data_IF_863580928312
#
_entry.id   IF_863580928312
#
_cell.length_a   1.000
_cell.length_b   1.000
_cell.length_c   1.000
_cell.angle_alpha   90.00
_cell.angle_beta   90.00
_cell.angle_gamma   90.00
#
_symmetry.space_group_name_H-M   'P 1'
#
loop_
_entity.id
_entity.type
_entity.pdbx_description
1 polymer ?
#
# COMPACT_ATOMS: atom_id res chain seq x y z
N UNK A 1 4.56 -18.75 -0.40
CA UNK A 1 3.15 -18.29 -0.09
C UNK A 1 2.95 -16.53 0.47
N UNK A 2 1.92 -16.44 -0.20
CA UNK A 2 2.16 -14.53 0.26
C UNK A 2 0.58 -14.24 1.23
N UNK A 3 1.39 -13.78 2.34
CA UNK A 3 0.14 -13.29 3.57
C UNK A 3 0.06 -11.98 3.75
N UNK A 4 -1.17 -10.80 2.94
CA UNK A 4 -1.12 -9.58 3.82
C UNK A 4 -2.10 -9.55 4.48
N UNK A 5 -1.49 -9.19 6.11
CA UNK A 5 -2.48 -8.57 6.74
C UNK A 5 -2.59 -6.98 6.86
N UNK A 6 -3.63 -6.58 7.40
CA UNK A 6 -4.22 -5.28 7.33
C UNK A 6 -4.19 -4.64 8.87
N UNK A 7 -2.91 -4.02 9.14
CA UNK A 7 -2.58 -3.77 10.98
C UNK A 7 -3.59 -2.98 11.90
N UNK A 8 -3.81 -1.87 10.90
CA UNK A 8 -4.54 -0.83 11.40
C UNK A 8 -5.26 0.07 10.17
N UNK A 9 -6.17 0.68 10.60
CA UNK A 9 -7.09 1.19 9.81
C UNK A 9 -7.88 2.14 10.37
N UNK A 10 -7.69 3.81 9.81
CA UNK A 10 -8.35 4.83 10.77
C UNK A 10 -8.81 5.92 9.43
N UNK A 11 -9.40 6.94 9.72
CA UNK A 11 -9.77 8.06 9.00
C UNK A 11 -9.25 9.36 9.53
N UNK A 12 -8.70 10.28 8.88
CA UNK A 12 -8.35 11.69 9.17
C UNK A 12 -7.91 12.58 8.83
N UNK A 13 -7.68 13.77 8.96
CA UNK A 13 -7.99 14.74 8.38
C UNK A 13 -9.34 15.85 7.88
N UNK A 14 -9.96 15.65 8.35
CA UNK A 14 -11.51 15.90 7.90
C UNK A 14 -11.32 17.33 7.62
N UNK A 15 -12.31 17.55 6.79
CA UNK A 15 -12.61 19.12 5.76
C UNK A 15 -14.07 18.73 5.68
N UNK A 16 -14.96 20.28 6.37
CA UNK A 16 -16.07 20.57 6.15
C UNK A 16 -16.20 21.16 5.16
N UNK A 17 -17.35 21.36 4.55
CA UNK A 17 -18.39 22.60 3.90
C UNK A 17 -18.87 23.44 4.28
N UNK A 18 -19.73 24.72 3.58
CA UNK A 18 -19.68 25.50 4.41
C UNK A 18 -21.28 25.58 4.87
N UNK A 19 -21.56 24.07 4.87
CA UNK A 19 -23.03 23.38 5.59
C UNK A 19 -22.54 23.03 6.70
N UNK A 20 -21.32 22.60 7.02
CA UNK A 20 -21.22 21.61 8.06
C UNK A 20 -20.62 19.81 7.91
N UNK A 21 -21.00 19.63 6.60
CA UNK A 21 -21.01 18.34 6.13
C UNK A 21 -19.20 17.63 5.80
N UNK A 22 -19.43 16.79 5.62
CA UNK A 22 -17.76 15.96 5.20
C UNK A 22 -17.61 16.35 4.22
N UNK A 23 -16.92 16.88 3.49
CA UNK A 23 -16.26 17.38 1.98
C UNK A 23 -14.96 16.99 1.89
N UNK A 24 -14.11 16.39 2.57
CA UNK A 24 -13.09 15.21 2.61
C UNK A 24 -12.02 14.57 4.09
N UNK A 25 -11.20 13.53 3.21
CA UNK A 25 -10.43 13.21 4.65
C UNK A 25 -9.58 11.86 3.94
N UNK A 26 -9.11 11.74 5.18
CA UNK A 26 -7.78 10.51 5.41
C UNK A 26 -8.29 9.18 4.80
N UNK A 27 -8.02 8.54 4.57
CA UNK A 27 -8.08 7.22 5.04
C UNK A 27 -6.91 6.42 4.69
N UNK A 28 -6.44 5.82 5.68
CA UNK A 28 -5.37 5.20 6.22
C UNK A 28 -5.04 4.12 6.85
N UNK A 29 -4.34 3.24 5.76
CA UNK A 29 -4.43 1.36 5.78
C UNK A 29 -2.60 1.06 6.23
N UNK A 30 -2.55 0.17 7.13
CA UNK A 30 -1.22 0.00 7.66
C UNK A 30 -1.30 -1.43 6.98
N UNK A 31 -0.23 -2.08 6.13
CA UNK A 31 -0.40 -3.58 5.59
C UNK A 31 0.96 -4.08 6.10
N UNK A 32 1.09 -5.54 6.44
CA UNK A 32 2.06 -5.67 6.73
C UNK A 32 2.29 -7.02 5.68
N UNK A 33 2.92 -7.33 5.26
CA UNK A 33 3.47 -8.52 3.81
C UNK A 33 4.52 -9.31 3.98
N UNK A 34 3.73 -11.25 4.36
CA UNK A 34 4.53 -11.72 4.71
C UNK A 34 4.70 -13.05 3.61
N UNK A 35 6.19 -12.98 3.13
CA UNK A 35 6.00 -13.87 1.70
C UNK A 35 7.04 -14.93 2.26
N UNK A 36 6.61 -16.25 1.86
CA UNK A 36 7.09 -17.32 2.17
C UNK A 36 7.63 -18.68 1.02
N UNK A 37 9.14 -18.77 1.10
CA UNK A 37 9.46 -19.22 0.00
C UNK A 37 9.78 -21.27 0.91
N UNK A 38 8.30 -21.81 0.21
CA UNK A 38 9.01 -23.16 1.06
C UNK A 38 9.18 -24.45 -0.07
N UNK A 39 10.12 -23.75 -0.80
CA UNK A 39 10.55 -24.73 -2.22
C UNK A 39 11.87 -24.42 -2.13
N UNK A 40 12.86 -25.75 -2.59
CA UNK A 40 14.06 -26.05 -2.42
C UNK A 40 14.88 -25.16 -3.94
N UNK A 41 14.29 -24.19 -4.32
CA UNK A 41 14.52 -23.32 -5.51
C UNK A 41 14.76 -22.06 -4.94
N UNK A 42 14.81 -21.30 -5.31
CA UNK A 42 14.68 -19.70 -5.35
C UNK A 42 13.98 -19.51 -5.97
N UNK A 43 13.08 -18.28 -5.64
CA UNK A 43 11.63 -17.82 -6.67
C UNK A 43 11.71 -15.94 -6.49
N UNK A 44 11.42 -15.90 -7.75
CA UNK A 44 10.84 -14.47 -7.64
C UNK A 44 9.30 -14.16 -7.77
N UNK A 45 8.94 -13.15 -6.65
CA UNK A 45 7.29 -13.46 -6.31
C UNK A 45 7.47 -11.63 -6.87
N UNK A 46 5.99 -11.29 -7.92
CA UNK A 46 5.47 -9.98 -7.65
C UNK A 46 4.22 -9.80 -7.03
N UNK A 47 4.00 -8.93 -6.93
CA UNK A 47 2.83 -8.61 -5.87
C UNK A 47 2.58 -7.28 -6.08
N UNK A 48 1.24 -7.63 -7.37
CA UNK A 48 0.41 -5.77 -7.31
C UNK A 48 -0.42 -5.52 -6.54
N UNK A 49 -1.13 -4.64 -6.61
CA UNK A 49 -1.81 -3.80 -5.66
C UNK A 49 -2.36 -2.77 -6.43
N UNK A 50 -3.83 -3.14 -6.89
CA UNK A 50 -4.76 -1.63 -7.25
C UNK A 50 -5.36 -1.04 -6.47
N UNK A 51 -5.54 0.35 -6.12
CA UNK A 51 -6.14 0.87 -5.55
C UNK A 51 -7.61 1.49 -5.80
N UNK A 52 -8.30 1.71 -5.51
CA UNK A 52 -9.65 2.38 -5.93
C UNK A 52 -9.77 3.43 -6.38
N UNK A 53 -8.65 4.28 -6.20
CA UNK A 53 -8.27 5.38 -6.33
C UNK A 53 -6.95 6.11 -7.09
N UNK A 54 -6.45 7.21 -7.50
CA UNK A 54 -5.63 7.42 -8.17
C UNK A 54 -4.84 8.73 -7.41
N UNK A 55 -5.59 9.05 -6.29
CA UNK A 55 -5.40 9.60 -5.59
C UNK A 55 -4.94 9.13 -3.84
N UNK A 56 -3.28 8.92 -4.37
CA UNK A 56 -3.08 8.17 -2.55
C UNK A 56 -1.40 8.43 -2.39
N UNK A 57 -1.23 8.37 -1.61
CA UNK A 57 0.63 8.05 -1.09
C UNK A 57 0.54 6.75 -0.47
N UNK A 58 1.97 6.22 -0.67
CA UNK A 58 2.13 5.14 -0.42
C UNK A 58 3.73 5.14 0.72
N UNK A 59 3.52 5.21 1.81
CA UNK A 59 5.05 4.91 2.38
C UNK A 59 5.51 3.59 2.37
N UNK A 60 6.32 3.02 2.22
CA UNK A 60 7.22 1.66 2.60
C UNK A 60 8.02 1.45 2.85
N UNK A 61 8.41 0.51 3.46
CA UNK A 61 9.29 0.17 4.85
C UNK A 61 9.51 -1.82 4.96
N UNK A 62 10.98 -1.86 5.12
CA UNK A 62 10.97 -3.54 5.28
C UNK A 62 11.75 -4.45 4.01
N UNK A 63 11.61 -5.64 4.18
CA UNK A 63 12.39 -6.73 3.30
C UNK A 63 11.58 -7.15 1.82
N UNK A 64 11.69 -5.99 0.61
CA UNK A 64 11.22 -6.21 -0.66
C UNK A 64 12.90 -6.16 -1.42
N UNK A 65 12.85 -6.03 -2.72
CA UNK A 65 13.68 -6.05 -3.54
C UNK A 65 13.56 -4.67 -4.56
N UNK A 66 12.49 -4.63 -5.05
CA UNK A 66 11.78 -3.78 -6.00
C UNK A 66 10.62 -2.73 -5.75
N UNK A 67 10.23 -1.75 -6.14
CA UNK A 67 8.89 -0.93 -5.93
C UNK A 67 9.15 -0.53 -6.78
N UNK A 68 7.86 -0.55 -7.92
CA UNK A 68 7.16 0.29 -8.99
C UNK A 68 5.88 0.48 -8.74
N UNK A 69 5.56 2.15 -9.41
CA UNK A 69 4.61 2.42 -9.61
C UNK A 69 4.16 2.30 -11.50
N UNK A 70 3.68 1.68 -11.07
CA UNK A 70 2.68 0.59 -13.16
C UNK A 70 2.47 1.88 -13.43
N UNK A 71 1.16 2.32 -12.74
CA UNK A 71 0.47 3.06 -13.42
C UNK A 71 -0.13 4.57 -11.94
N UNK A 72 -1.24 4.85 -12.85
CA UNK A 72 -2.14 5.66 -12.59
C UNK A 72 -2.30 5.34 -10.59
N UNK A 73 -2.62 3.52 -10.70
CA UNK A 73 -3.65 3.11 -9.12
C UNK A 73 -3.44 1.87 -8.82
N UNK A 74 -1.85 1.53 -9.51
CA UNK A 74 -1.43 0.37 -9.34
C UNK A 74 -0.08 0.46 -9.01
N UNK A 75 0.68 -0.40 -8.14
CA UNK A 75 1.52 -0.23 -7.53
C UNK A 75 2.08 -1.91 -7.41
N UNK A 76 3.42 -2.41 -8.04
CA UNK A 76 4.08 -3.42 -7.94
C UNK A 76 5.72 -3.81 -7.12
N UNK A 77 5.62 -4.29 -6.44
CA UNK A 77 6.59 -5.03 -5.02
C UNK A 77 6.84 -6.50 -5.77
N UNK A 78 8.45 -6.25 -6.07
CA UNK A 78 9.37 -7.51 -6.16
C UNK A 78 9.73 -8.22 -4.95
N UNK A 79 10.27 -9.44 -4.84
CA UNK A 79 11.04 -10.24 -3.91
C UNK A 79 11.55 -11.38 -4.54
N UNK A 80 12.96 -11.46 -4.45
CA UNK A 80 13.96 -12.21 -5.07
C UNK A 80 13.69 -13.04 -3.34
N UNK A 81 13.25 -14.40 -2.99
CA UNK A 81 13.97 -14.97 -2.37
C UNK A 81 14.33 -16.29 -2.13
N UNK A 82 15.16 -16.86 -1.59
CA UNK A 82 16.25 -17.96 -1.95
C UNK A 82 15.38 -19.44 -0.88
N UNK A 83 15.85 -20.51 -1.48
CA UNK A 83 15.23 -21.65 -0.82
C UNK A 83 14.68 -21.69 0.61
N UNK A 84 13.67 -22.08 1.01
CA UNK A 84 13.30 -21.85 2.14
C UNK A 84 13.31 -20.69 3.09
N UNK A 85 13.46 -19.77 2.85
CA UNK A 85 13.50 -18.29 3.01
C UNK A 85 12.09 -17.83 3.45
N UNK A 86 12.29 -16.60 4.20
CA UNK A 86 10.96 -15.64 4.43
C UNK A 86 11.52 -13.98 4.20
N UNK A 87 10.16 -13.37 3.24
CA UNK A 87 10.44 -11.72 3.48
C UNK A 87 9.58 -11.08 3.89
N UNK A 88 9.67 -9.98 4.86
CA UNK A 88 8.69 -9.03 5.51
C UNK A 88 9.07 -8.16 5.36
N UNK A 89 7.40 -7.16 4.93
CA UNK A 89 7.76 -5.82 4.27
C UNK A 89 5.99 -5.23 5.01
N UNK A 90 6.59 -4.03 5.40
CA UNK A 90 5.07 -3.05 5.65
C UNK A 90 4.91 -1.74 4.91
N UNK A 91 3.78 -1.88 3.97
CA UNK A 91 3.61 -0.07 3.58
C UNK A 91 1.99 0.26 4.23
N UNK A 92 2.13 1.63 4.35
CA UNK A 92 1.49 2.25 4.70
C UNK A 92 0.77 3.03 3.86
N UNK A 93 -0.46 2.73 3.19
CA UNK A 93 -1.51 3.40 2.05
C UNK A 93 -2.30 4.86 2.77
N UNK A 94 -1.71 5.77 2.19
CA UNK A 94 -3.08 6.81 2.72
C UNK A 94 -3.77 7.16 1.11
N UNK A 95 -4.69 6.77 1.17
CA UNK A 95 -5.86 7.50 -0.07
C UNK A 95 -6.86 8.98 0.72
N UNK A 96 -6.81 9.78 -0.61
CA UNK A 96 -7.18 10.94 -0.51
C UNK A 96 -8.70 10.78 -0.85
N UNK A 97 -9.73 11.02 0.17
CA UNK A 97 -11.07 11.27 -0.14
C UNK A 97 -11.54 13.02 -0.31
N UNK A 98 -12.66 12.80 -1.71
CA UNK A 98 -13.16 14.30 -1.41
C UNK A 98 -12.16 15.32 -1.78
N UNK A 99 -12.59 16.78 -1.05
CA UNK A 99 -11.54 18.06 -1.18
C UNK A 99 -9.97 17.40 -0.94
N UNK A 100 -10.05 16.59 -0.64
CA UNK A 100 -8.40 16.05 -0.17
C UNK A 100 -7.55 15.74 -1.04
N UNK A 101 -8.22 15.44 -2.43
CA UNK A 101 -7.87 14.63 -3.36
C UNK A 101 -7.04 15.67 -4.01
N UNK A 102 -7.04 17.29 -4.04
CA UNK A 102 -5.94 17.78 -4.33
C UNK A 102 -4.99 17.89 -4.02
N UNK A 103 -4.38 17.66 -3.02
CA UNK A 103 -3.25 17.37 -2.34
C UNK A 103 -2.31 16.07 -3.20
N UNK A 104 -2.33 15.34 -3.96
CA UNK A 104 -2.26 14.63 -4.43
C UNK A 104 -1.43 15.06 -5.73
N UNK A 105 -1.56 15.88 -6.32
CA UNK A 105 -1.36 16.82 -7.30
C UNK A 105 0.01 17.91 -7.50
N UNK A 106 0.89 17.98 -6.29
CA UNK A 106 2.17 18.73 -6.51
C UNK A 106 3.30 17.72 -6.15
#
# INVERSE_FOLDING_TARGET
VVEPTLMDYRTENYRFDRRGNISGWDEIRRFKIEVKNTREIGVKVEIQRNFNTPYWDLEKNGDFDEFEKVDLDTVKFTLILEPRSAKKFEYVLTMYQGVRREETSR
#
